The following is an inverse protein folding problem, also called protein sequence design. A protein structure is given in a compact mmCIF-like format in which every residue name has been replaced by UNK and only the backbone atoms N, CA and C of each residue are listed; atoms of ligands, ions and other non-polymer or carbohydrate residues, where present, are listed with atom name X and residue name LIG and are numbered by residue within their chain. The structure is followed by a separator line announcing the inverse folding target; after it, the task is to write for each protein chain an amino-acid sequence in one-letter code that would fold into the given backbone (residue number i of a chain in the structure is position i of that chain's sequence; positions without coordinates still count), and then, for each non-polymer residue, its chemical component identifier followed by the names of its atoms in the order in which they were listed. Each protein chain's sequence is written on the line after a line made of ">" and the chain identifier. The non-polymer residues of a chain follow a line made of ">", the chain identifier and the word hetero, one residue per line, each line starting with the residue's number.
data_IF_905161371342
#
_entry.id   IF_905161371342
#
_cell.length_a   1.000
_cell.length_b   1.000
_cell.length_c   1.000
_cell.angle_alpha   90.00
_cell.angle_beta   90.00
_cell.angle_gamma   90.00
#
_symmetry.space_group_name_H-M   'P 1'
#
loop_
_entity.id
_entity.type
_entity.pdbx_description
1 polymer ?
#
# COMPACT_ATOMS: atom_id res chain seq x y z
N UNK A 1 27.10 24.31 39.92
CA UNK A 1 26.09 23.26 40.18
C UNK A 1 25.34 23.29 39.19
N UNK A 2 25.29 22.54 37.74
CA UNK A 2 24.27 21.82 37.20
C UNK A 2 22.92 21.64 37.41
N UNK A 3 21.64 22.55 37.88
CA UNK A 3 20.75 22.48 38.44
C UNK A 3 19.90 21.34 36.93
N UNK A 4 20.00 21.87 35.84
CA UNK A 4 19.64 20.72 35.05
C UNK A 4 20.47 19.52 34.56
N UNK A 5 20.36 18.75 35.11
CA UNK A 5 20.81 17.53 34.75
C UNK A 5 20.50 17.34 33.13
N UNK A 6 21.17 18.29 32.56
CA UNK A 6 20.79 17.98 31.27
C UNK A 6 20.86 16.50 31.17
N UNK A 7 19.99 16.15 30.07
CA UNK A 7 19.74 14.82 29.65
C UNK A 7 21.48 14.23 29.63
N UNK A 8 21.37 13.41 30.49
CA UNK A 8 23.02 12.44 30.54
C UNK A 8 23.14 11.54 29.22
N UNK A 9 24.31 11.37 29.23
CA UNK A 9 24.37 10.35 28.32
C UNK A 9 23.51 9.04 28.17
N UNK A 10 23.15 8.26 29.95
CA UNK A 10 22.33 7.60 29.62
C UNK A 10 20.99 7.49 29.61
N UNK A 11 20.62 8.69 30.00
CA UNK A 11 18.85 9.45 29.18
C UNK A 11 18.99 9.39 28.20
N UNK A 12 20.10 10.48 27.19
CA UNK A 12 19.70 10.64 25.84
C UNK A 12 19.82 8.95 25.41
N UNK A 13 20.61 8.01 25.40
CA UNK A 13 20.69 6.73 24.94
C UNK A 13 19.44 5.91 25.20
N UNK A 14 18.83 5.84 26.24
CA UNK A 14 17.33 5.28 26.42
C UNK A 14 16.50 6.45 25.75
N UNK A 15 16.33 7.92 25.59
CA UNK A 15 15.74 7.84 24.77
C UNK A 15 15.53 7.56 23.28
N UNK A 16 16.73 7.23 22.99
CA UNK A 16 17.46 7.02 21.21
C UNK A 16 16.99 5.70 20.77
N UNK A 17 16.93 4.84 22.40
CA UNK A 17 16.86 3.33 22.01
C UNK A 17 15.20 3.26 21.83
N UNK A 18 14.59 3.84 22.64
CA UNK A 18 13.15 3.95 22.68
C UNK A 18 12.50 4.45 21.09
N UNK A 19 13.05 5.35 20.84
CA UNK A 19 12.56 6.34 19.11
C UNK A 19 12.70 4.93 18.15
N UNK A 20 14.07 4.33 18.80
CA UNK A 20 14.28 3.62 17.25
C UNK A 20 13.33 2.58 17.78
N UNK A 21 13.38 1.70 18.86
CA UNK A 21 12.39 0.29 18.74
C UNK A 21 10.72 0.80 18.40
N UNK A 22 10.18 2.44 18.51
CA UNK A 22 8.65 2.80 18.23
C UNK A 22 9.07 3.04 16.96
N UNK A 23 10.03 2.90 15.98
CA UNK A 23 9.96 3.59 14.24
C UNK A 23 10.23 1.68 13.91
N UNK A 24 10.74 1.43 14.38
CA UNK A 24 11.06 -0.69 14.04
C UNK A 24 9.84 -0.93 13.97
N UNK A 25 8.73 -0.81 15.18
CA UNK A 25 7.55 -1.52 15.53
C UNK A 25 6.68 -0.62 14.60
N UNK A 26 6.94 0.40 13.92
CA UNK A 26 5.96 0.88 13.18
C UNK A 26 6.24 0.59 11.91
N UNK A 27 7.39 0.33 11.59
CA UNK A 27 7.53 -0.30 10.12
C UNK A 27 6.97 -2.01 10.26
N UNK A 28 7.66 -2.62 10.97
CA UNK A 28 7.06 -4.00 11.22
C UNK A 28 5.83 -4.10 11.31
N UNK A 29 4.78 -3.19 11.96
CA UNK A 29 3.25 -3.31 11.72
C UNK A 29 3.37 -3.16 10.07
N UNK A 30 4.05 -1.93 9.19
CA UNK A 30 3.32 -1.84 7.90
C UNK A 30 3.65 -2.81 7.51
N UNK A 31 5.05 -3.38 7.60
CA UNK A 31 5.38 -4.87 6.74
C UNK A 31 4.25 -5.55 6.84
N UNK A 32 3.64 -5.63 8.25
CA UNK A 32 2.51 -7.40 8.30
C UNK A 32 1.76 -7.12 7.99
N UNK A 33 0.95 -5.23 7.65
CA UNK A 33 -0.15 -5.44 7.31
C UNK A 33 0.07 -5.45 5.23
N UNK A 34 1.70 -4.89 4.98
CA UNK A 34 1.45 -5.12 3.70
C UNK A 34 0.84 -6.47 2.89
N UNK A 35 1.84 -7.91 4.00
CA UNK A 35 1.99 -8.68 3.88
C UNK A 35 0.24 -9.29 3.82
N UNK A 36 -0.32 -9.23 5.01
CA UNK A 36 -1.64 -9.33 4.44
C UNK A 36 -2.65 -8.84 3.79
N UNK A 37 -2.41 -7.82 3.52
CA UNK A 37 -3.08 -7.01 2.32
C UNK A 37 -2.82 -7.46 0.77
N UNK A 38 -1.60 -8.25 0.97
CA UNK A 38 -0.73 -8.70 -0.35
C UNK A 38 -1.40 -10.04 -0.51
N UNK A 39 -1.45 -11.20 0.17
CA UNK A 39 -1.98 -11.80 0.91
C UNK A 39 -3.80 -12.02 0.36
N UNK A 40 -4.68 -11.07 0.84
CA UNK A 40 -5.73 -11.19 0.81
C UNK A 40 -6.21 -10.26 -1.34
N UNK A 41 -5.22 -9.73 -1.36
CA UNK A 41 -4.95 -8.97 -3.39
C UNK A 41 -4.55 -10.52 -3.64
N UNK A 42 -3.79 -11.53 -3.58
CA UNK A 42 -3.58 -12.92 -4.19
C UNK A 42 -5.19 -13.84 -4.35
N UNK A 43 -5.77 -13.74 -2.79
CA UNK A 43 -6.64 -14.54 -2.91
C UNK A 43 -8.27 -13.76 -3.46
N UNK A 44 -8.57 -12.45 -3.72
CA UNK A 44 -9.75 -12.45 -4.13
C UNK A 44 -8.80 -12.25 -6.20
N UNK A 45 -7.68 -12.37 -6.55
CA UNK A 45 -6.93 -12.42 -7.82
C UNK A 45 -7.15 -10.99 -8.62
N UNK A 46 -6.59 -10.01 -7.31
CA UNK A 46 -7.13 -8.77 -7.55
C UNK A 46 -5.41 -8.38 -8.07
N UNK A 47 -4.47 -8.86 -8.25
CA UNK A 47 -3.30 -8.41 -8.61
C UNK A 47 -3.54 -8.10 -10.69
N UNK A 48 -2.90 -7.25 -10.64
CA UNK A 48 -2.76 -6.74 -12.19
C UNK A 48 -3.97 -6.05 -12.31
N UNK A 49 -4.82 -5.62 -11.54
CA UNK A 49 -5.97 -4.94 -12.11
C UNK A 49 -5.29 -3.17 -11.88
N UNK A 50 -4.48 -2.88 -11.68
CA UNK A 50 -3.87 -1.75 -11.85
C UNK A 50 -2.80 -2.28 -12.87
N UNK A 51 -3.36 -1.25 -14.86
CA UNK A 51 -2.25 -2.24 -15.45
C UNK A 51 -1.04 -1.09 -15.61
N UNK A 52 -0.98 0.07 -15.16
CA UNK A 52 -0.02 1.36 -15.63
C UNK A 52 0.90 1.24 -14.42
N UNK A 53 1.75 1.72 -14.12
CA UNK A 53 2.70 1.93 -13.44
C UNK A 53 3.43 3.39 -13.54
N UNK A 54 2.70 3.87 -12.53
CA UNK A 54 2.96 5.25 -12.69
C UNK A 54 3.26 5.45 -11.08
N UNK A 55 4.71 5.76 -10.21
CA UNK A 55 5.22 5.67 -9.51
C UNK A 55 4.81 7.21 -7.64
N UNK A 56 4.63 8.35 -8.63
CA UNK A 56 3.56 9.53 -8.41
C UNK A 56 2.21 9.71 -8.51
N UNK A 57 1.89 9.48 -9.87
CA UNK A 57 0.79 10.20 -10.16
C UNK A 57 -0.31 8.59 -10.12
N UNK A 58 0.29 7.40 -10.16
CA UNK A 58 -0.25 6.12 -9.95
C UNK A 58 -0.84 6.04 -8.43
N UNK A 59 -0.13 6.79 -7.59
CA UNK A 59 -1.08 7.06 -5.86
C UNK A 59 -2.17 7.63 -5.79
N UNK A 60 -2.66 8.37 -6.81
CA UNK A 60 -4.08 8.97 -7.09
C UNK A 60 -5.01 8.32 -7.77
N UNK A 61 -6.37 7.63 -7.24
CA UNK A 61 -7.32 6.68 -7.66
C UNK A 61 -8.11 7.33 -8.49
N UNK A 62 -8.59 6.66 -9.42
CA UNK A 62 -9.73 7.31 -10.51
C UNK A 62 -10.33 8.17 -9.58
N UNK A 63 -10.99 9.17 -10.35
CA UNK A 63 -11.66 10.23 -9.40
C UNK A 63 -13.18 10.24 -10.18
N UNK A 64 -13.33 9.40 -11.08
CA UNK A 64 -15.00 9.87 -12.43
C UNK A 64 -15.43 8.33 -12.99
N UNK A 65 -16.33 8.72 -12.91
CA UNK A 65 -17.04 6.91 -13.94
C UNK A 65 -16.08 6.79 -15.06
N UNK A 66 -15.94 8.05 -15.78
CA UNK A 66 -15.21 7.80 -17.08
C UNK A 66 -13.88 7.39 -16.73
N UNK A 67 -12.98 7.82 -16.00
CA UNK A 67 -11.64 7.15 -15.61
C UNK A 67 -11.50 5.80 -15.09
N UNK A 68 -12.98 5.54 -14.41
CA UNK A 68 -12.65 4.07 -14.00
C UNK A 68 -13.01 3.37 -15.17
N UNK A 69 -14.02 3.51 -15.97
CA UNK A 69 -14.31 2.81 -17.18
C UNK A 69 -13.08 2.71 -18.15
N UNK A 70 -12.40 3.91 -18.19
CA UNK A 70 -11.33 3.90 -18.27
C UNK A 70 -9.69 2.57 -18.12
N UNK A 71 -10.06 2.57 -16.81
CA UNK A 71 -9.28 1.23 -16.70
C UNK A 71 -9.45 0.12 -16.25
N UNK A 72 -10.91 -0.22 -16.36
CA UNK A 72 -11.82 -1.47 -16.57
C UNK A 72 -11.06 -2.14 -17.93
N UNK A 73 -11.47 -1.07 -19.21
CA UNK A 73 -11.20 -0.94 -20.39
C UNK A 73 -9.56 -2.06 -20.33
N UNK A 74 -8.70 -1.42 -19.93
CA UNK A 74 -6.84 -1.43 -19.99
C UNK A 74 -7.41 -3.04 -19.48
N UNK A 75 -7.87 -3.05 -18.46
CA UNK A 75 -8.04 -4.54 -17.65
C UNK A 75 -8.37 -5.47 -18.38
N UNK A 76 -9.26 -5.30 -19.35
CA UNK A 76 -10.14 -6.23 -19.61
C UNK A 76 -9.22 -6.54 -21.23
N UNK A 77 -8.30 -5.99 -21.40
CA UNK A 77 -7.07 -6.52 -22.26
C UNK A 77 -6.18 -7.42 -21.85
N UNK A 78 -5.98 -7.29 -20.70
CA UNK A 78 -4.77 -8.12 -20.03
C UNK A 78 -5.21 -10.01 -19.98
N UNK A 79 -4.19 -10.65 -19.60
CA UNK A 79 -4.90 -12.03 -19.75
C UNK A 79 -5.47 -12.76 -18.43
N UNK A 80 -4.95 -11.78 -17.60
CA UNK A 80 -5.68 -11.80 -15.81
C UNK A 80 -6.79 -11.53 -15.58
N UNK A 81 -7.67 -10.76 -16.44
CA UNK A 81 -9.21 -10.49 -17.08
C UNK A 81 -9.54 -12.11 -18.13
N UNK A 82 -9.02 -12.13 -18.80
CA UNK A 82 -9.59 -13.34 -20.16
C UNK A 82 -9.37 -14.56 -19.11
N UNK A 83 -8.20 -14.96 -18.68
CA UNK A 83 -8.42 -16.20 -17.93
C UNK A 83 -9.44 -16.26 -16.76
N UNK A 84 -9.26 -15.93 -15.74
CA UNK A 84 -9.90 -15.72 -14.57
C UNK A 84 -10.68 -14.38 -14.33
N UNK A 85 -10.89 -13.81 -14.51
CA UNK A 85 -11.80 -12.55 -14.25
C UNK A 85 -12.73 -12.00 -15.30
N UNK A 86 -13.01 -13.39 -16.32
CA UNK A 86 -13.80 -12.92 -17.54
C UNK A 86 -15.06 -12.48 -16.96
N UNK A 87 -15.93 -11.52 -17.68
CA UNK A 87 -16.84 -11.41 -16.97
C UNK A 87 -17.64 -10.68 -15.67
N UNK A 88 -15.80 -9.66 -15.12
CA UNK A 88 -16.37 -9.02 -13.78
C UNK A 88 -17.50 -8.03 -14.56
N UNK A 89 -18.41 -7.40 -13.42
CA UNK A 89 -18.62 -5.78 -13.78
C UNK A 89 -17.78 -5.49 -13.28
N UNK A 90 -18.08 -3.61 -13.69
CA UNK A 90 -17.26 -2.47 -13.01
C UNK A 90 -17.15 -2.36 -11.44
N UNK A 91 -18.06 -2.66 -11.08
CA UNK A 91 -18.38 -2.52 -9.80
C UNK A 91 -17.66 -3.74 -8.99
N UNK A 92 -17.33 -4.96 -9.66
CA UNK A 92 -16.49 -6.55 -8.92
C UNK A 92 -14.87 -5.67 -9.57
N UNK A 93 -14.91 -4.92 -10.36
CA UNK A 93 -13.27 -3.96 -10.91
C UNK A 93 -12.83 -3.47 -9.80
N UNK A 94 -14.31 -2.31 -9.36
CA UNK A 94 -13.94 -1.27 -8.36
C UNK A 94 -13.06 -2.22 -7.30
N UNK A 95 -13.54 -3.01 -6.76
CA UNK A 95 -13.28 -3.71 -5.36
C UNK A 95 -11.77 -4.15 -5.54
N UNK A 96 -11.58 -4.63 -6.73
CA UNK A 96 -10.16 -5.46 -7.07
C UNK A 96 -9.05 -4.21 -6.80
N UNK A 97 -9.60 -3.35 -7.79
CA UNK A 97 -8.73 -2.56 -7.66
C UNK A 97 -8.34 -1.79 -6.85
N UNK A 98 -9.04 -1.02 -5.25
CA UNK A 98 -8.73 -0.83 -4.27
C UNK A 98 -8.18 -1.37 -3.77
N UNK A 99 -8.34 -3.39 -3.58
CA UNK A 99 -7.08 -3.76 -2.85
C UNK A 99 -6.07 -3.98 -3.38
N UNK A 100 -5.61 -3.79 -5.14
CA UNK A 100 -4.41 -3.57 -5.02
C UNK A 100 -3.69 -2.16 -4.93
N UNK A 101 -4.91 -0.96 -5.15
CA UNK A 101 -3.58 0.03 -4.90
C UNK A 101 -3.57 0.37 -3.53
N UNK A 102 -4.19 -0.09 -2.56
CA UNK A 102 -3.41 -0.60 -0.80
C UNK A 102 -2.87 -0.92 -1.25
N UNK A 103 -2.62 -2.23 -1.39
CA UNK A 103 -1.06 -2.64 -1.39
C UNK A 103 -0.26 -1.93 -1.91
N UNK A 104 -0.56 -1.38 -3.41
CA UNK A 104 0.85 -0.23 -3.74
C UNK A 104 0.98 0.47 -3.15
N UNK A 105 0.13 1.31 -2.28
CA UNK A 105 -0.01 2.80 -1.44
C UNK A 105 1.41 1.93 -0.58
N UNK A 106 0.80 1.01 0.36
CA UNK A 106 1.60 0.61 1.62
C UNK A 106 2.69 0.23 1.27
N UNK A 107 3.03 -0.20 -0.18
CA UNK A 107 4.42 -0.06 -0.20
C UNK A 107 5.31 0.77 -0.59
N UNK A 108 4.51 2.00 -1.56
CA UNK A 108 5.11 3.33 -1.12
C UNK A 108 5.45 3.96 -0.24
N UNK A 109 4.74 3.82 1.18
CA UNK A 109 4.37 4.51 1.95
C UNK A 109 6.10 3.53 2.98
N UNK A 110 6.45 2.29 3.00
CA UNK A 110 7.04 1.30 3.48
C UNK A 110 8.62 1.65 2.46
N UNK A 111 8.48 2.10 1.76
CA UNK A 111 9.67 2.51 0.66
C UNK A 111 10.47 3.96 0.88
N UNK A 112 9.47 5.10 1.83
CA UNK A 112 9.75 6.48 1.59
C UNK A 112 10.42 6.65 3.05
#
# INVERSE_FOLDING_TARGET
>A
MSVLPAINGADKAEADRRAIAIWLAAVAALVFIMVVVGGLTRLTESGLSITEWKPVTGAIPPMSEEHWQKEFDLYRQIPQYQLINKGMSLDEFKTIYWWEWGHRFLGRLIGL
#
